data_IF_684507289924
#
_entry.id   IF_684507289924
#
_cell.length_a   1.000
_cell.length_b   1.000
_cell.length_c   1.000
_cell.angle_alpha   90.00
_cell.angle_beta   90.00
_cell.angle_gamma   90.00
#
_symmetry.space_group_name_H-M   'P 1'
#
loop_
_entity.id
_entity.type
_entity.pdbx_description
1 polymer ?
#
# COMPACT_ATOMS: atom_id res chain seq x y z
N UNK A 1 -36.55 19.10 39.83
CA UNK A 1 -36.59 19.09 38.48
C UNK A 1 -35.32 18.94 37.84
N UNK A 2 -35.87 17.16 37.40
CA UNK A 2 -34.44 17.11 36.97
C UNK A 2 -33.87 16.94 35.53
N UNK A 3 -32.69 17.69 35.31
CA UNK A 3 -32.14 18.02 34.04
C UNK A 3 -31.69 16.82 32.95
N UNK A 4 -32.52 16.35 32.71
CA UNK A 4 -32.07 14.98 31.54
C UNK A 4 -30.67 15.66 30.73
N UNK A 5 -29.50 15.24 30.90
CA UNK A 5 -28.39 15.19 30.19
C UNK A 5 -28.74 13.88 29.19
N UNK A 6 -28.71 14.66 28.05
CA UNK A 6 -28.54 13.44 26.63
C UNK A 6 -27.09 12.83 26.37
N UNK A 7 -27.44 11.53 26.78
CA UNK A 7 -26.49 10.92 26.86
C UNK A 7 -25.73 10.64 25.09
N UNK A 8 -24.99 11.94 24.75
CA UNK A 8 -23.61 11.59 23.57
C UNK A 8 -23.02 10.50 23.48
N UNK A 9 -23.24 9.19 23.26
CA UNK A 9 -22.26 8.02 22.72
C UNK A 9 -21.15 9.29 22.33
N UNK A 10 -20.35 8.98 22.79
CA UNK A 10 -18.69 9.98 22.20
C UNK A 10 -18.56 8.57 21.16
N UNK A 11 -18.40 8.77 19.75
CA UNK A 11 -18.53 8.13 18.91
C UNK A 11 -16.34 7.54 19.16
N UNK A 12 -16.01 7.09 18.09
CA UNK A 12 -14.37 6.07 18.12
C UNK A 12 -13.91 7.76 18.07
N UNK A 13 -12.50 8.06 19.26
CA UNK A 13 -11.69 9.22 19.15
C UNK A 13 -11.36 9.48 17.98
N UNK A 14 -11.56 9.13 16.93
CA UNK A 14 -10.96 9.06 15.47
C UNK A 14 -11.61 8.70 14.64
N UNK A 15 -11.90 9.49 13.56
CA UNK A 15 -12.52 8.93 11.97
C UNK A 15 -12.34 7.74 11.59
N UNK A 16 -12.86 7.22 10.90
CA UNK A 16 -12.77 6.30 9.66
C UNK A 16 -11.88 6.73 8.69
N UNK A 17 -10.95 6.12 7.87
CA UNK A 17 -10.86 6.89 6.47
C UNK A 17 -11.42 7.09 5.83
N UNK A 18 -12.73 6.14 5.68
CA UNK A 18 -13.87 6.72 4.83
C UNK A 18 -14.59 8.06 4.55
N UNK A 19 -14.67 8.56 5.99
CA UNK A 19 -15.29 9.55 6.49
C UNK A 19 -14.28 10.74 6.41
N UNK A 20 -12.85 10.81 6.44
CA UNK A 20 -12.08 11.68 6.17
C UNK A 20 -12.02 11.87 4.47
N UNK A 21 -12.01 11.05 3.90
CA UNK A 21 -12.02 10.76 2.24
C UNK A 21 -13.64 11.20 2.02
N UNK A 22 -14.66 11.24 2.63
CA UNK A 22 -16.33 11.93 2.06
C UNK A 22 -15.77 13.00 2.64
N UNK A 23 -15.51 13.74 3.72
CA UNK A 23 -15.20 14.88 4.17
C UNK A 23 -13.67 15.69 2.96
N UNK A 24 -13.49 15.21 2.34
CA UNK A 24 -12.30 15.68 1.25
C UNK A 24 -11.16 16.42 2.15
N UNK A 25 -10.98 15.53 3.56
CA UNK A 25 -9.66 15.98 3.85
C UNK A 25 -8.50 15.61 3.28
N UNK A 26 -7.66 16.21 3.08
CA UNK A 26 -5.98 15.99 3.09
C UNK A 26 -5.95 14.63 3.71
N UNK A 27 -5.88 13.62 2.99
CA UNK A 27 -5.00 12.46 4.13
C UNK A 27 -3.42 12.09 3.35
N UNK A 28 -2.08 12.62 4.62
CA UNK A 28 -1.06 11.66 3.51
C UNK A 28 -0.81 10.24 3.74
N UNK A 29 -1.38 10.27 2.22
CA UNK A 29 -1.64 8.60 1.81
C UNK A 29 -0.57 7.67 1.87
N UNK A 30 0.46 8.43 2.91
CA UNK A 30 1.69 7.30 3.50
C UNK A 30 2.77 7.91 4.08
N UNK A 31 2.64 7.91 5.11
CA UNK A 31 3.66 9.02 5.92
C UNK A 31 5.05 8.00 5.54
N UNK A 32 6.40 8.73 6.01
CA UNK A 32 7.36 8.51 4.97
C UNK A 32 7.66 7.02 5.84
N UNK A 33 7.32 6.46 6.75
CA UNK A 33 7.46 5.32 7.70
C UNK A 33 6.95 4.21 7.00
N UNK A 34 5.83 4.28 6.34
CA UNK A 34 4.85 3.44 5.53
C UNK A 34 5.77 3.39 4.14
N UNK A 35 5.96 4.16 3.65
CA UNK A 35 6.77 4.27 2.44
C UNK A 35 8.48 3.43 2.56
N UNK A 36 8.85 3.44 3.78
CA UNK A 36 10.21 2.82 4.03
C UNK A 36 9.77 0.94 4.05
N UNK A 37 8.57 0.40 3.98
CA UNK A 37 8.48 -1.13 4.06
C UNK A 37 8.56 -1.76 2.65
N UNK A 38 9.87 -2.22 3.11
CA UNK A 38 10.58 -3.34 1.84
C UNK A 38 9.63 -4.74 1.90
N UNK A 39 8.63 -4.71 1.20
CA UNK A 39 7.71 -5.84 1.42
C UNK A 39 7.06 -6.64 -0.01
N UNK A 40 8.10 -7.54 0.16
CA UNK A 40 8.27 -8.86 -0.84
C UNK A 40 6.31 -9.43 -0.58
N UNK A 41 5.75 -9.75 -1.89
CA UNK A 41 4.71 -10.53 -1.42
C UNK A 41 4.76 -12.04 -0.88
N UNK A 42 6.16 -13.10 -1.35
CA UNK A 42 6.39 -14.36 -0.55
C UNK A 42 6.93 -14.21 0.89
N UNK A 43 6.34 -14.92 1.17
CA UNK A 43 7.29 -15.76 2.83
C UNK A 43 6.01 -15.29 3.85
N UNK A 44 6.85 -15.53 5.03
CA UNK A 44 6.30 -15.21 6.37
C UNK A 44 6.45 -14.45 6.87
N UNK A 45 5.38 -13.72 7.96
CA UNK A 45 5.50 -12.58 8.49
C UNK A 45 5.90 -12.85 10.05
N UNK A 46 7.11 -12.62 10.83
CA UNK A 46 7.63 -11.12 10.33
C UNK A 46 9.18 -11.36 9.51
N UNK A 47 9.61 -12.44 9.48
CA UNK A 47 10.66 -12.51 8.68
C UNK A 47 10.68 -12.05 7.30
N UNK A 48 9.77 -12.02 6.36
CA UNK A 48 9.51 -11.55 5.06
C UNK A 48 9.37 -10.37 4.82
N UNK A 49 9.38 -9.30 5.83
CA UNK A 49 8.80 -7.74 5.25
C UNK A 49 10.71 -7.21 6.20
N UNK A 50 11.09 -6.43 5.57
CA UNK A 50 12.50 -5.63 5.78
C UNK A 50 12.00 -4.18 5.90
N UNK A 51 12.05 -3.03 6.61
CA UNK A 51 12.81 -1.70 6.90
C UNK A 51 13.69 -1.32 6.21
N UNK A 52 13.49 -0.05 4.77
CA UNK A 52 14.47 0.89 4.15
C UNK A 52 14.89 1.78 5.52
N UNK A 53 16.83 1.79 5.50
CA UNK A 53 16.65 3.01 6.78
C UNK A 53 16.21 4.48 6.15
N UNK A 54 15.93 4.73 4.58
CA UNK A 54 14.81 6.27 4.08
C UNK A 54 14.32 5.40 3.35
N UNK A 55 13.28 6.10 2.86
CA UNK A 55 11.98 5.80 1.95
C UNK A 55 12.82 5.56 0.49
N UNK A 56 14.01 6.30 0.08
CA UNK A 56 14.60 5.78 -0.87
C UNK A 56 15.92 5.00 -1.14
N UNK A 57 16.04 4.26 0.03
CA UNK A 57 16.89 3.35 -0.01
C UNK A 57 16.95 2.24 -0.01
N UNK A 58 16.41 1.68 -1.22
CA UNK A 58 16.22 0.00 -1.11
C UNK A 58 16.94 -1.10 -0.96
N UNK A 59 18.41 -0.62 -0.93
CA UNK A 59 19.81 -1.52 -0.96
C UNK A 59 20.25 -1.24 0.45
N UNK A 60 19.45 -1.06 1.02
CA UNK A 60 20.17 -0.40 3.17
C UNK A 60 18.87 -0.85 3.51
N UNK A 61 19.14 -2.47 4.24
CA UNK A 61 17.71 -2.53 4.66
C UNK A 61 18.29 -3.18 6.25
N UNK A 62 17.26 -2.48 6.99
CA UNK A 62 16.89 -3.53 8.40
C UNK A 62 15.65 -4.29 8.96
N UNK A 63 15.74 -5.47 9.48
CA UNK A 63 14.57 -5.76 9.88
C UNK A 63 13.47 -5.75 10.70
N UNK A 64 12.15 -5.91 10.10
CA UNK A 64 10.80 -5.56 10.49
C UNK A 64 10.74 -6.04 12.52
N UNK A 65 11.45 -7.28 12.40
CA UNK A 65 11.26 -7.79 13.68
C UNK A 65 12.86 -8.42 13.88
N UNK A 66 13.36 -8.23 15.17
CA UNK A 66 14.90 -8.81 15.77
C UNK A 66 14.38 -9.49 16.85
N UNK A 67 14.53 -11.14 16.63
CA UNK A 67 14.10 -12.25 17.71
C UNK A 67 15.17 -11.97 18.63
N UNK A 68 15.23 -12.06 20.02
CA UNK A 68 16.15 -11.97 21.02
C UNK A 68 16.90 -13.35 20.94
N UNK A 69 18.22 -13.38 21.36
CA UNK A 69 19.37 -14.10 21.15
C UNK A 69 18.79 -15.68 21.93
N UNK A 70 18.22 -15.41 22.85
CA UNK A 70 17.97 -17.00 24.20
C UNK A 70 16.39 -17.80 23.74
N UNK A 71 15.56 -17.92 22.41
CA UNK A 71 15.21 -19.22 22.18
C UNK A 71 13.35 -18.59 22.78
N UNK A 72 13.37 -17.49 23.38
CA UNK A 72 12.32 -17.06 23.90
C UNK A 72 11.52 -16.25 22.85
N UNK A 73 9.99 -16.73 22.44
CA UNK A 73 9.64 -15.75 21.12
C UNK A 73 9.27 -14.06 21.79
N UNK A 74 10.40 -13.58 22.50
CA UNK A 74 10.17 -11.98 22.68
C UNK A 74 11.29 -11.54 22.16
N UNK A 75 10.65 -10.84 20.84
CA UNK A 75 11.75 -9.59 19.93
C UNK A 75 11.31 -8.50 19.94
N UNK A 76 12.15 -8.05 19.85
CA UNK A 76 11.77 -6.28 19.10
C UNK A 76 11.58 -5.41 18.00
N UNK A 77 10.33 -5.36 18.02
CA UNK A 77 9.84 -4.74 16.33
C UNK A 77 10.40 -3.19 16.14
N UNK A 78 10.56 -2.93 14.69
CA UNK A 78 11.05 -2.05 14.31
C UNK A 78 10.10 -1.04 14.99
N UNK A 79 10.73 0.46 15.35
CA UNK A 79 10.08 1.83 15.36
C UNK A 79 8.98 2.14 14.55
N UNK A 80 9.22 1.67 13.31
CA UNK A 80 7.84 2.26 12.04
C UNK A 80 6.79 1.24 12.35
N UNK A 81 6.54 0.25 13.26
CA UNK A 81 5.97 -0.72 13.39
C UNK A 81 4.64 0.03 14.54
N UNK A 82 5.37 0.92 14.92
CA UNK A 82 4.48 1.88 16.32
C UNK A 82 3.62 3.09 15.45
N UNK A 83 4.67 3.54 14.69
CA UNK A 83 3.77 4.84 14.12
C UNK A 83 2.64 4.48 13.46
N UNK A 84 1.63 5.77 13.73
CA UNK A 84 -0.13 5.97 12.73
C UNK A 84 0.43 5.57 11.30
N UNK A 85 -0.41 4.79 10.42
CA UNK A 85 -1.21 4.37 9.46
C UNK A 85 -0.69 5.60 8.66
N UNK A 86 -1.49 6.60 8.98
CA UNK A 86 -1.86 7.81 8.36
C UNK A 86 -1.71 8.82 9.19
N UNK A 87 -1.73 10.22 8.47
CA UNK A 87 -1.98 11.79 9.01
C UNK A 87 -2.97 12.34 8.33
N UNK A 88 -3.73 12.40 8.78
CA UNK A 88 -4.65 12.52 10.54
C UNK A 88 -4.55 11.04 10.57
N UNK A 89 -4.62 10.43 12.24
CA UNK A 89 -5.12 9.27 12.38
C UNK A 89 -6.14 8.53 12.25
N UNK A 90 -6.53 7.37 12.09
CA UNK A 90 -8.15 7.21 11.49
C UNK A 90 -7.69 5.52 12.54
N UNK A 91 -9.41 5.72 12.87
CA UNK A 91 -9.86 3.79 13.75
C UNK A 91 -10.01 2.77 12.69
N UNK A 92 -10.45 3.17 11.69
CA UNK A 92 -10.07 1.79 10.78
C UNK A 92 -10.04 2.37 8.96
N UNK A 93 -9.30 1.38 8.87
CA UNK A 93 -9.26 1.62 7.25
C UNK A 93 -9.98 0.12 6.51
N UNK A 94 -10.34 0.55 5.27
CA UNK A 94 -10.55 -0.86 4.41
C UNK A 94 -9.66 -0.47 3.54
N UNK A 95 -9.21 -2.12 3.29
CA UNK A 95 -8.24 -2.03 2.01
C UNK A 95 -8.76 -3.49 0.70
N UNK A 96 -8.33 -2.89 -0.53
CA UNK A 96 -8.87 -4.26 -1.96
C UNK A 96 -7.75 -3.81 -2.24
N UNK A 97 -7.48 -5.12 -3.47
CA UNK A 97 -6.61 -5.66 -4.15
C UNK A 97 -6.57 -4.74 -5.70
N UNK A 98 -6.12 -3.90 -6.46
CA UNK A 98 -6.00 -3.25 -7.34
C UNK A 98 -5.94 -4.32 -8.37
N UNK A 99 -5.68 -5.31 -8.58
CA UNK A 99 -5.44 -5.88 -9.77
C UNK A 99 -6.91 -6.82 -9.61
N UNK A 100 -7.36 -7.25 -8.68
CA UNK A 100 -8.33 -8.10 -8.33
C UNK A 100 -9.62 -7.43 -9.01
N UNK A 101 -10.39 -5.96 -8.47
CA UNK A 101 -10.55 -4.76 -8.59
C UNK A 101 -11.11 -5.01 -10.29
N UNK A 102 -10.03 -4.76 -10.84
CA UNK A 102 -9.43 -4.16 -12.11
C UNK A 102 -9.87 -5.50 -13.05
N UNK A 103 -9.26 -6.20 -12.61
CA UNK A 103 -9.98 -7.83 -13.76
C UNK A 103 -11.43 -8.01 -13.91
N UNK A 104 -12.08 -7.92 -12.60
CA UNK A 104 -13.51 -8.30 -12.59
C UNK A 104 -14.05 -6.88 -13.46
N UNK A 105 -13.56 -5.58 -12.83
CA UNK A 105 -14.38 -4.68 -13.99
C UNK A 105 -14.15 -4.44 -15.35
N UNK A 106 -13.19 -5.10 -15.82
CA UNK A 106 -12.54 -5.11 -16.77
C UNK A 106 -13.56 -6.28 -17.40
N UNK A 107 -14.10 -7.66 -16.72
CA UNK A 107 -14.60 -8.60 -16.68
C UNK A 107 -16.15 -8.48 -17.38
N UNK A 108 -16.70 -7.91 -16.33
CA UNK A 108 -17.72 -6.92 -16.12
C UNK A 108 -18.47 -6.48 -17.00
N UNK A 109 -17.26 -5.39 -17.82
CA UNK A 109 -17.48 -4.41 -19.01
C UNK A 109 -17.68 -5.49 -20.64
N UNK A 110 -17.12 -6.15 -21.17
CA UNK A 110 -17.12 -7.15 -21.47
C UNK A 110 -17.39 -8.07 -21.65
N UNK A 111 -18.33 -8.52 -19.87
CA UNK A 111 -19.54 -9.82 -20.90
C UNK A 111 -20.59 -9.19 -19.90
N UNK A 112 -21.31 -8.26 -20.76
CA UNK A 112 -22.13 -6.90 -20.44
C UNK A 112 -23.05 -7.52 -21.40
N UNK A 113 -24.02 -8.43 -21.24
CA UNK A 113 -25.64 -9.09 -21.66
C UNK A 113 -24.77 -10.17 -22.17
N UNK A 114 -24.47 -11.42 -21.71
CA UNK A 114 -24.01 -12.29 -22.00
C UNK A 114 -24.28 -13.98 -20.26
N UNK A 115 -24.42 -13.13 -19.56
CA UNK A 115 -24.67 -13.68 -18.23
C UNK A 115 -25.94 -13.38 -17.97
N UNK A 116 -26.90 -14.60 -17.27
CA UNK A 116 -27.78 -14.24 -16.74
C UNK A 116 -28.37 -13.82 -15.57
N UNK A 117 -27.07 -13.76 -15.39
CA UNK A 117 -27.21 -13.41 -13.51
C UNK A 117 -26.08 -12.17 -13.36
N UNK A 118 -26.22 -11.04 -12.86
CA UNK A 118 -25.48 -10.44 -12.40
C UNK A 118 -23.96 -10.73 -11.53
N UNK A 119 -23.17 -11.04 -12.25
CA UNK A 119 -21.84 -11.13 -11.43
C UNK A 119 -21.68 -10.92 -10.18
N UNK A 120 -21.38 -11.60 -8.83
CA UNK A 120 -21.21 -10.39 -7.73
C UNK A 120 -19.86 -9.86 -7.78
N UNK A 121 -19.79 -8.94 -7.81
CA UNK A 121 -18.55 -7.55 -6.92
C UNK A 121 -17.66 -8.90 -5.79
N UNK A 122 -16.45 -8.95 -6.24
CA UNK A 122 -15.42 -9.00 -5.33
C UNK A 122 -15.34 -8.72 -4.44
N UNK A 123 -15.71 -9.16 -3.38
CA UNK A 123 -15.57 -8.79 -1.79
C UNK A 123 -14.22 -8.87 -1.02
N UNK A 124 -13.23 -9.08 -2.46
CA UNK A 124 -11.90 -9.01 -1.42
C UNK A 124 -11.77 -7.32 -0.69
N UNK A 125 -12.25 -7.48 0.35
CA UNK A 125 -12.07 -6.33 1.02
C UNK A 125 -11.23 -6.56 2.40
N UNK A 126 -10.80 -6.10 3.00
CA UNK A 126 -10.27 -6.02 4.56
C UNK A 126 -10.32 -4.72 5.17
N UNK A 127 -11.26 -4.66 5.90
CA UNK A 127 -11.06 -4.04 7.08
C UNK A 127 -10.51 -4.18 8.17
N UNK A 128 -9.36 -3.48 8.63
CA UNK A 128 -8.39 -3.20 9.74
C UNK A 128 -8.71 -2.28 10.69
N UNK A 129 -8.61 -2.79 11.86
CA UNK A 129 -9.14 -1.78 13.27
C UNK A 129 -7.86 -2.05 13.76
N UNK A 130 -7.62 -0.94 15.02
CA UNK A 130 -6.49 -0.69 15.96
C UNK A 130 -6.21 -2.17 16.44
N UNK A 131 -5.02 -2.17 17.42
CA UNK A 131 -4.90 -3.37 18.26
C UNK A 131 -5.68 -3.53 19.64
N UNK A 132 -6.69 -3.89 20.50
CA UNK A 132 -6.60 -3.87 21.52
C UNK A 132 -5.76 -2.99 22.38
N UNK A 133 -6.41 -1.78 23.02
CA UNK A 133 -5.62 -1.04 23.81
C UNK A 133 -5.58 0.69 22.92
N UNK A 134 -5.26 0.27 21.80
CA UNK A 134 -5.12 1.47 20.57
C UNK A 134 -6.32 2.20 20.28
N UNK A 135 -6.75 3.41 19.67
CA UNK A 135 -7.70 4.22 19.23
C UNK A 135 -7.51 4.31 17.94
N UNK A 136 -6.32 4.45 17.14
CA UNK A 136 -6.04 4.35 15.88
C UNK A 136 -5.40 3.11 15.41
N UNK A 137 -5.09 2.85 13.84
CA UNK A 137 -4.57 2.00 12.97
C UNK A 137 -3.32 2.58 12.93
N UNK A 138 -2.00 1.52 13.61
CA UNK A 138 -0.72 1.29 13.55
C UNK A 138 -0.05 0.76 12.18
N UNK A 139 1.26 0.78 11.97
CA UNK A 139 1.54 0.18 10.72
C UNK A 139 1.87 -1.36 10.99
N UNK A 140 1.74 -1.62 12.09
CA UNK A 140 1.95 -3.03 12.30
C UNK A 140 0.66 -3.97 12.83
N UNK A 141 -0.69 -2.94 12.96
CA UNK A 141 -1.98 -3.52 12.72
C UNK A 141 -2.18 -3.57 11.39
N UNK A 142 -1.60 -2.79 9.75
CA UNK A 142 -2.17 -2.96 8.50
C UNK A 142 -1.53 -4.16 8.30
N UNK A 143 0.07 -4.52 8.77
CA UNK A 143 0.89 -5.08 7.93
C UNK A 143 0.70 -6.36 8.85
N UNK A 144 0.45 -7.04 9.75
CA UNK A 144 -0.11 -7.84 10.69
C UNK A 144 -1.16 -8.70 9.72
N UNK A 145 -2.01 -7.29 9.80
CA UNK A 145 -3.65 -8.33 8.76
C UNK A 145 -3.60 -8.36 7.23
N UNK A 146 -2.33 -8.18 6.83
CA UNK A 146 -3.08 -7.29 5.53
C UNK A 146 -1.87 -8.42 4.90
N UNK A 147 -1.04 -8.98 5.12
CA UNK A 147 0.35 -9.55 4.86
C UNK A 147 -0.66 -10.99 4.79
N UNK A 148 -1.07 -11.93 5.79
CA UNK A 148 -1.42 -13.21 5.67
C UNK A 148 -2.78 -13.33 4.99
N UNK A 149 -3.47 -12.05 4.90
CA UNK A 149 -4.79 -12.03 4.13
C UNK A 149 -4.37 -11.80 2.19
N UNK A 150 -3.18 -11.11 2.27
CA UNK A 150 -2.99 -11.63 0.71
C UNK A 150 -1.84 -12.61 0.13
N UNK A 151 -1.44 -13.72 1.54
CA UNK A 151 -0.96 -14.92 1.43
C UNK A 151 -2.40 -16.00 1.20
N UNK A 152 -3.23 -15.64 1.55
CA UNK A 152 -4.76 -16.40 1.53
C UNK A 152 -5.28 -16.58 0.27
N UNK A 153 -4.95 -15.46 -0.33
CA UNK A 153 -4.91 -15.33 -1.76
C UNK A 153 -4.02 -15.00 -3.10
N UNK A 154 -2.82 -15.60 -2.23
CA UNK A 154 -1.65 -15.03 -3.27
C UNK A 154 -2.07 -15.92 -4.80
N UNK A 155 -2.37 -16.87 -4.89
CA UNK A 155 -2.58 -17.68 -6.23
C UNK A 155 -3.72 -16.70 -7.27
N UNK A 156 -4.41 -16.34 -6.71
CA UNK A 156 -6.00 -15.66 -7.58
C UNK A 156 -5.25 -13.91 -7.73
N UNK A 157 -4.53 -13.56 -6.62
CA UNK A 157 -3.70 -11.93 -7.11
C UNK A 157 -2.57 -12.05 -8.27
N UNK A 158 -1.90 -13.02 -8.18
CA UNK A 158 -1.10 -13.70 -9.31
C UNK A 158 -1.59 -13.93 -10.52
N UNK A 159 -3.09 -14.50 -10.65
CA UNK A 159 -3.35 -14.87 -12.00
C UNK A 159 -4.19 -13.23 -12.47
N UNK A 160 -4.54 -12.72 -11.59
CA UNK A 160 -4.97 -11.36 -12.00
C UNK A 160 -4.11 -10.25 -12.25
N UNK A 161 -2.65 -10.57 -11.78
CA UNK A 161 -1.65 -10.04 -12.10
C UNK A 161 -1.34 -10.07 -13.16
N UNK A 162 -1.13 -11.16 -13.71
CA UNK A 162 -0.62 -11.63 -14.79
C UNK A 162 -1.14 -11.21 -15.87
N UNK A 163 -2.36 -11.42 -16.11
CA UNK A 163 -3.41 -11.13 -16.44
C UNK A 163 -3.42 -9.72 -17.29
N UNK A 164 -3.47 -8.82 -15.90
CA UNK A 164 -3.34 -7.20 -16.15
C UNK A 164 -1.96 -7.07 -16.32
N UNK A 165 -0.62 -7.32 -16.10
CA UNK A 165 0.58 -6.94 -17.05
C UNK A 165 1.02 -7.62 -18.02
N UNK A 166 0.39 -8.42 -18.41
CA UNK A 166 0.23 -9.06 -20.01
C UNK A 166 1.59 -9.94 -20.23
N UNK A 167 1.63 -10.49 -19.37
CA UNK A 167 3.06 -11.55 -19.09
C UNK A 167 3.97 -11.04 -18.38
N UNK A 168 4.05 -10.86 -17.16
CA UNK A 168 5.23 -10.54 -16.81
C UNK A 168 6.64 -11.06 -16.73
N UNK A 169 7.89 -10.31 -16.93
CA UNK A 169 9.00 -10.99 -16.66
C UNK A 169 9.72 -12.07 -15.81
N UNK A 170 8.80 -11.20 -14.31
CA UNK A 170 9.88 -11.64 -12.88
C UNK A 170 8.83 -12.95 -12.84
N UNK A 171 9.31 -13.69 -12.08
CA UNK A 171 8.61 -14.97 -11.26
C UNK A 171 7.54 -14.54 -10.34
N UNK A 172 6.73 -15.15 -10.31
CA UNK A 172 5.88 -14.89 -9.00
C UNK A 172 6.10 -14.37 -7.45
N UNK A 173 7.81 -14.47 -7.42
CA UNK A 173 8.19 -14.60 -6.16
C UNK A 173 9.25 -13.27 -5.96
N UNK A 174 8.89 -12.92 -7.23
CA UNK A 174 9.82 -11.01 -7.69
C UNK A 174 9.02 -9.94 -7.47
N UNK A 175 7.39 -10.24 -6.94
CA UNK A 175 6.90 -9.12 -6.71
C UNK A 175 6.91 -8.48 -5.35
N UNK A 176 6.48 -7.18 -5.50
CA UNK A 176 6.82 -6.27 -4.77
C UNK A 176 5.10 -5.80 -4.09
N UNK A 177 4.72 -5.75 -2.70
CA UNK A 177 3.54 -5.30 -2.65
C UNK A 177 3.92 -3.29 -2.54
N UNK A 178 3.15 -2.75 -3.52
CA UNK A 178 2.85 -1.60 -3.46
C UNK A 178 1.39 -1.02 -2.60
N UNK A 179 1.62 -0.46 -1.92
CA UNK A 179 0.24 -0.42 -0.99
C UNK A 179 0.22 1.21 -0.78
N UNK A 180 -1.13 1.87 -0.58
CA UNK A 180 -2.06 3.00 -0.19
C UNK A 180 -2.39 2.15 1.17
N UNK A 181 -2.94 3.22 1.68
CA UNK A 181 -4.36 2.73 3.14
C UNK A 181 -5.31 1.91 2.41
N UNK A 182 -5.74 2.47 1.52
CA UNK A 182 -6.54 1.75 1.05
C UNK A 182 -6.47 0.80 -0.18
N UNK A 183 -5.49 0.65 -0.94
CA UNK A 183 -5.34 0.17 -1.92
C UNK A 183 -4.10 -0.24 -2.34
N UNK A 184 -4.20 -2.09 -2.97
CA UNK A 184 -2.94 -2.97 -2.83
C UNK A 184 -2.87 -2.94 -4.24
N UNK A 185 -1.23 -2.77 -4.18
CA UNK A 185 -1.47 -3.55 -6.24
C UNK A 185 0.43 -4.16 -6.04
N UNK A 186 0.48 -5.13 -7.31
CA UNK A 186 1.93 -5.42 -7.13
C UNK A 186 2.91 -4.80 -7.89
N UNK A 187 4.12 -4.90 -7.69
CA UNK A 187 5.06 -4.45 -8.90
C UNK A 187 5.82 -5.40 -9.02
N UNK A 188 6.69 -5.35 -10.23
CA UNK A 188 7.95 -6.09 -10.45
C UNK A 188 9.04 -5.60 -9.91
N UNK A 189 9.88 -6.41 -8.67
CA UNK A 189 10.80 -5.85 -8.12
C UNK A 189 11.76 -5.14 -8.37
N UNK A 190 12.23 -5.81 -9.39
CA UNK A 190 13.39 -4.52 -10.26
C UNK A 190 12.72 -3.43 -10.85
N UNK A 191 11.17 -3.06 -10.71
CA UNK A 191 10.78 -2.06 -11.16
C UNK A 191 10.43 -0.94 -9.86
N UNK A 192 9.82 -1.43 -8.77
CA UNK A 192 9.59 -1.15 -7.46
C UNK A 192 10.99 -0.54 -6.93
N UNK A 193 12.49 -1.14 -7.24
CA UNK A 193 13.50 -0.86 -6.54
C UNK A 193 14.30 0.63 -7.59
N UNK A 194 13.65 0.31 -8.58
CA UNK A 194 14.21 1.55 -9.57
C UNK A 194 13.55 2.87 -9.13
N UNK A 195 12.04 2.33 -9.29
CA UNK A 195 11.12 3.52 -9.11
C UNK A 195 11.73 4.51 -7.45
N UNK A 196 11.73 3.02 -6.54
CA UNK A 196 12.27 3.64 -5.22
C UNK A 196 13.54 4.23 -5.19
N UNK A 197 14.82 3.77 -5.19
CA UNK A 197 16.12 4.11 -5.41
C UNK A 197 16.42 5.25 -5.98
N UNK A 198 15.18 5.82 -6.61
CA UNK A 198 15.58 6.98 -7.90
C UNK A 198 16.46 6.74 -9.31
N UNK A 199 16.19 5.84 -9.63
CA UNK A 199 17.23 5.23 -10.71
C UNK A 199 16.57 5.75 -11.72
N UNK A 200 17.15 6.21 -13.06
CA UNK A 200 17.37 6.71 -14.25
C UNK A 200 15.78 5.73 -15.11
N UNK A 201 14.89 6.96 -15.67
CA UNK A 201 14.03 6.34 -15.92
C UNK A 201 13.86 4.90 -17.09
N UNK A 202 13.38 4.02 -16.86
CA UNK A 202 12.93 2.77 -17.60
C UNK A 202 13.25 2.99 -19.36
N UNK A 203 12.73 4.01 -19.51
CA UNK A 203 13.04 4.50 -20.85
C UNK A 203 13.24 5.95 -20.91
N UNK A 204 14.57 6.15 -20.92
CA UNK A 204 15.24 7.13 -21.17
C UNK A 204 14.71 8.26 -22.45
N UNK A 205 14.23 9.31 -22.62
CA UNK A 205 13.49 10.02 -23.42
C UNK A 205 15.02 9.94 -24.40
N UNK A 206 14.61 9.93 -25.52
CA UNK A 206 15.95 9.98 -26.83
C UNK A 206 16.51 11.25 -26.54
N UNK A 207 17.82 11.62 -26.81
CA UNK A 207 18.55 13.27 -26.66
C UNK A 207 17.89 13.78 -27.43
N UNK A 208 17.22 13.29 -28.79
CA UNK A 208 16.28 14.20 -29.93
C UNK A 208 14.71 14.42 -29.29
N UNK A 209 14.33 13.82 -28.52
CA UNK A 209 13.02 13.58 -28.03
C UNK A 209 12.82 15.01 -26.97
N UNK A 210 14.07 14.90 -26.06
CA UNK A 210 14.28 15.79 -25.53
C UNK A 210 15.08 17.55 -26.19
N UNK A 211 15.88 17.70 -26.70
CA UNK A 211 15.91 18.37 -27.55
C UNK A 211 14.58 19.19 -28.67
N UNK A 212 13.96 18.18 -28.57
CA UNK A 212 11.90 18.74 -29.00
C UNK A 212 11.43 19.36 -28.29
N UNK A 213 11.82 18.85 -27.16
CA UNK A 213 10.68 19.56 -25.87
C UNK A 213 11.42 20.69 -25.11
N UNK A 214 13.07 20.29 -25.54
CA UNK A 214 13.50 21.65 -25.18
C UNK A 214 13.50 23.19 -26.06
N UNK A 215 13.42 22.87 -27.36
CA UNK A 215 12.75 23.87 -28.18
C UNK A 215 11.53 24.14 -28.38
N UNK A 216 10.26 23.70 -28.15
CA UNK A 216 8.96 23.52 -27.81
C UNK A 216 8.70 24.69 -26.95
N UNK A 217 9.00 26.03 -26.49
CA UNK A 217 8.39 26.77 -25.43
C UNK A 217 7.37 26.91 -24.77
N UNK A 218 7.04 25.92 -24.46
CA UNK A 218 5.25 24.80 -23.64
C UNK A 218 5.57 25.04 -22.30
N UNK A 219 6.78 24.09 -21.92
CA UNK A 219 6.90 23.79 -20.26
C UNK A 219 7.82 24.32 -19.89
N UNK A 220 8.25 25.73 -19.79
CA UNK A 220 8.56 26.36 -18.30
C UNK A 220 8.73 25.69 -17.28
N UNK A 221 9.36 24.75 -16.91
CA UNK A 221 9.39 24.30 -15.40
C UNK A 221 10.66 24.75 -15.22
N UNK A 222 11.02 25.79 -14.36
CA UNK A 222 12.33 25.95 -13.81
C UNK A 222 12.43 25.60 -12.19
N UNK A 223 13.25 24.22 -13.15
CA UNK A 223 13.97 23.34 -11.97
C UNK A 223 15.12 24.70 -11.40
N UNK A 224 15.20 24.94 -9.75
CA UNK A 224 16.15 25.42 -9.14
C UNK A 224 17.95 25.25 -9.31
N UNK A 225 19.01 25.53 -10.27
CA UNK A 225 20.16 24.71 -9.69
C UNK A 225 20.70 24.48 -8.61
N UNK A 226 20.62 23.27 -8.57
CA UNK A 226 21.78 23.24 -6.81
C UNK A 226 23.03 23.54 -6.75
N UNK A 227 23.66 23.96 -6.03
CA UNK A 227 25.19 24.36 -6.07
C UNK A 227 26.36 23.34 -6.06
#
# INVERSE_FOLDING_TARGET
MATSQSSQQAGPPYPSYKELQSDMVHIIHCPDAAKRLFWPLDGVLPTSISVMRTSSSPDSLEPYFQPDTEGNSCGTWHEISQLPLTEPKVSSVQVSVYHLDEWEDTWLEHHRGHIEAEPTKNEAKLVIKPSAGNDYVMVHDYVSAVHPWLMSMREDILKATMLFLGNPRSPPTDFMVKHTPQTISLEEKEDWVRRVGRGPPKYPMSPSFLEKLRSDHAFVINLPNAP
#
